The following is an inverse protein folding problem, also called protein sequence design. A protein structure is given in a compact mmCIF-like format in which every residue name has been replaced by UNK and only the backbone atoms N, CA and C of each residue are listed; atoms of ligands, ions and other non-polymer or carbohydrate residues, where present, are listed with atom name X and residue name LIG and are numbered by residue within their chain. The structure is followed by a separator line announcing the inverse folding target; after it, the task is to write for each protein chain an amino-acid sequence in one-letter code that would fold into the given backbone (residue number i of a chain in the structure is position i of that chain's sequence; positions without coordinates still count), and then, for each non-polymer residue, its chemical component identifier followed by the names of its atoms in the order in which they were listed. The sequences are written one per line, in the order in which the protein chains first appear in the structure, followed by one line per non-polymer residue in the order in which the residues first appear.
data_IF_887612790195
#
_entry.id   IF_887612790195
#
_cell.length_a   1.000
_cell.length_b   1.000
_cell.length_c   1.000
_cell.angle_alpha   90.00
_cell.angle_beta   90.00
_cell.angle_gamma   90.00
#
_symmetry.space_group_name_H-M   'P 1'
#
loop_
_entity.id
_entity.type
_entity.pdbx_description
1 polymer ?
#
# COMPACT_ATOMS: atom_id res chain seq x y z
N UNK A 1 9.92 14.75 -3.61
CA UNK A 1 8.83 14.65 -4.04
C UNK A 1 7.88 16.17 -3.02
N UNK A 2 8.63 16.99 -3.60
CA UNK A 2 8.41 18.47 -3.07
C UNK A 2 6.84 19.07 -2.86
N UNK A 3 5.93 18.65 -3.73
CA UNK A 3 4.71 19.36 -3.77
C UNK A 3 3.93 18.45 -2.48
N UNK A 4 4.00 17.48 -1.82
CA UNK A 4 3.41 16.73 -0.84
C UNK A 4 4.26 16.80 0.16
N UNK A 5 5.78 17.08 0.61
CA UNK A 5 6.02 17.79 1.57
C UNK A 5 5.54 19.29 1.90
N UNK A 6 5.17 19.71 0.74
CA UNK A 6 4.77 20.89 1.03
C UNK A 6 3.47 21.14 1.69
N UNK A 7 2.67 20.30 1.08
CA UNK A 7 1.35 19.83 1.17
C UNK A 7 1.23 19.58 2.97
N UNK A 8 2.16 18.56 2.82
CA UNK A 8 2.80 18.44 4.36
C UNK A 8 2.64 19.27 5.42
N UNK A 9 3.38 19.95 5.15
CA UNK A 9 4.06 21.08 6.16
C UNK A 9 3.11 22.37 6.05
N UNK A 10 2.14 22.60 5.21
CA UNK A 10 1.08 23.70 5.11
C UNK A 10 -0.13 23.97 5.55
N UNK A 11 -0.51 22.24 5.14
CA UNK A 11 -2.00 21.71 5.57
C UNK A 11 -2.52 20.52 6.54
N UNK A 12 -1.29 19.88 6.79
CA UNK A 12 -1.76 19.05 7.64
C UNK A 12 -1.11 19.38 9.13
N UNK A 13 -1.53 18.78 10.22
CA UNK A 13 -1.09 19.00 12.13
C UNK A 13 -0.26 17.25 11.83
N UNK A 14 0.35 17.70 13.28
CA UNK A 14 1.41 16.39 13.68
C UNK A 14 0.93 15.55 13.38
N UNK A 15 -0.45 15.03 14.13
CA UNK A 15 -1.11 13.66 14.15
C UNK A 15 -1.19 12.85 12.34
N UNK A 16 -2.09 13.62 11.89
CA UNK A 16 -1.96 13.89 9.93
C UNK A 16 -1.22 13.54 9.27
N UNK A 17 0.13 14.51 9.78
CA UNK A 17 1.42 14.30 9.14
C UNK A 17 1.91 12.63 9.31
N UNK A 18 1.82 12.28 10.49
CA UNK A 18 2.33 11.42 10.84
C UNK A 18 1.99 10.02 10.05
N UNK A 19 0.33 9.85 9.76
CA UNK A 19 -0.27 8.80 9.17
C UNK A 19 -0.01 9.32 7.56
N UNK A 20 0.39 10.10 7.27
CA UNK A 20 0.66 10.61 5.77
C UNK A 20 1.97 10.03 5.71
N UNK A 21 2.78 10.27 6.36
CA UNK A 21 4.30 9.84 6.38
C UNK A 21 4.02 8.25 5.91
N UNK A 22 3.37 7.49 7.14
CA UNK A 22 3.22 6.20 7.30
C UNK A 22 2.77 5.76 5.84
N UNK A 23 1.81 5.96 5.63
CA UNK A 23 1.04 5.71 4.03
C UNK A 23 2.40 5.61 3.24
N UNK A 24 3.23 6.98 2.92
CA UNK A 24 4.19 6.88 1.97
C UNK A 24 5.33 6.80 2.17
N UNK A 25 5.92 6.40 3.05
CA UNK A 25 7.28 5.88 3.39
C UNK A 25 7.69 4.74 2.37
N UNK A 26 6.61 3.57 2.11
CA UNK A 26 7.26 2.76 0.66
C UNK A 26 7.25 3.45 -0.31
N UNK A 27 6.70 4.35 -0.57
CA UNK A 27 6.58 5.18 -2.17
C UNK A 27 8.19 6.32 -1.80
N UNK A 28 8.10 6.47 -0.87
CA UNK A 28 9.49 7.55 -0.55
C UNK A 28 10.26 7.27 -1.39
N UNK A 29 10.74 5.83 -0.24
CA UNK A 29 11.64 4.90 -0.05
C UNK A 29 11.84 4.08 -1.82
N UNK A 30 10.67 3.75 -2.87
CA UNK A 30 11.23 3.09 -3.91
C UNK A 30 11.57 4.72 -4.49
N UNK A 31 11.49 5.39 -4.64
CA UNK A 31 11.20 6.54 -5.79
C UNK A 31 12.71 6.89 -5.19
N UNK A 32 13.36 6.66 -4.21
CA UNK A 32 14.87 6.96 -3.64
C UNK A 32 15.83 6.36 -4.60
N UNK A 33 15.47 4.82 -4.42
CA UNK A 33 16.10 3.98 -6.18
C UNK A 33 15.62 4.37 -6.99
N UNK A 34 14.64 4.36 -7.49
CA UNK A 34 14.57 5.34 -8.43
C UNK A 34 15.23 6.61 -9.03
N UNK A 35 15.51 7.36 -8.43
CA UNK A 35 16.12 8.49 -8.91
C UNK A 35 17.86 8.46 -8.50
N UNK A 36 18.45 7.72 -7.66
CA UNK A 36 19.77 7.69 -7.18
C UNK A 36 20.21 6.79 -7.78
N UNK A 37 19.87 5.31 -7.82
CA UNK A 37 20.39 4.60 -8.29
C UNK A 37 20.47 3.69 -9.63
N UNK A 38 21.44 3.75 -10.42
CA UNK A 38 21.20 3.70 -11.86
C UNK A 38 21.01 2.16 -12.17
N UNK A 39 21.71 1.31 -11.01
CA UNK A 39 21.30 0.22 -11.57
C UNK A 39 20.06 -0.20 -11.11
N UNK A 40 19.37 0.15 -9.94
CA UNK A 40 17.63 -0.20 -9.46
C UNK A 40 16.92 0.34 -10.73
N UNK A 41 17.74 1.49 -11.42
CA UNK A 41 17.04 2.18 -12.56
C UNK A 41 16.37 1.12 -14.03
N UNK A 42 17.71 0.93 -13.78
CA UNK A 42 17.76 -0.26 -15.42
C UNK A 42 17.31 -1.50 -14.95
N UNK A 43 17.20 -2.26 -13.86
CA UNK A 43 16.63 -3.21 -13.35
C UNK A 43 15.03 -3.04 -13.40
N UNK A 44 14.70 -2.00 -12.73
CA UNK A 44 13.41 -1.81 -12.21
C UNK A 44 12.35 -1.83 -13.45
N UNK A 45 12.43 -1.59 -14.77
CA UNK A 45 11.55 -1.54 -15.74
C UNK A 45 12.10 -2.76 -16.75
N UNK A 46 13.11 -3.89 -16.16
CA UNK A 46 13.28 -5.02 -17.20
C UNK A 46 12.70 -6.58 -16.64
N UNK A 47 11.43 -6.13 -15.30
CA UNK A 47 10.30 -7.36 -15.16
C UNK A 47 9.21 -6.58 -15.34
N UNK A 48 9.14 -5.06 -15.82
CA UNK A 48 7.70 -4.51 -16.39
C UNK A 48 6.47 -5.62 -16.71
N UNK A 49 7.15 -6.48 -17.83
CA UNK A 49 6.40 -7.25 -18.78
C UNK A 49 5.85 -8.51 -17.55
N UNK A 50 6.67 -9.00 -16.55
CA UNK A 50 6.23 -9.53 -15.50
C UNK A 50 5.15 -8.98 -14.99
N UNK A 51 5.58 -7.72 -14.02
CA UNK A 51 4.22 -6.92 -13.44
C UNK A 51 3.13 -6.48 -14.10
N UNK A 52 3.18 -6.86 -15.32
CA UNK A 52 1.67 -6.75 -16.30
C UNK A 52 0.93 -7.96 -15.48
N UNK A 53 1.24 -9.05 -15.59
CA UNK A 53 1.01 -10.47 -15.36
C UNK A 53 0.29 -10.45 -13.93
N UNK A 54 1.22 -9.76 -12.79
CA UNK A 54 0.73 -9.52 -11.46
C UNK A 54 -0.16 -8.72 -11.58
N UNK A 55 -0.01 -7.71 -11.92
CA UNK A 55 -0.89 -6.59 -11.99
C UNK A 55 -2.58 -7.01 -11.97
N UNK A 56 -3.11 -7.85 -13.15
CA UNK A 56 -4.15 -8.51 -12.93
C UNK A 56 -4.77 -9.36 -12.24
N UNK A 57 -4.04 -10.21 -11.57
CA UNK A 57 -3.79 -11.21 -10.47
C UNK A 57 -4.30 -10.38 -9.20
N UNK A 58 -3.52 -9.46 -8.97
CA UNK A 58 -3.20 -8.67 -7.83
C UNK A 58 -4.56 -7.80 -7.73
N UNK A 59 -5.22 -7.44 -8.89
CA UNK A 59 -6.57 -6.01 -8.91
C UNK A 59 -7.81 -7.51 -8.72
N UNK A 60 -7.31 -7.94 -9.42
CA UNK A 60 -8.51 -9.30 -8.80
C UNK A 60 -8.60 -9.92 -7.63
N UNK A 61 -7.64 -10.05 -7.47
CA UNK A 61 -7.28 -10.49 -5.40
C UNK A 61 -8.16 -9.60 -4.62
N UNK A 62 -7.26 -8.02 -5.11
CA UNK A 62 -7.40 -7.45 -4.10
C UNK A 62 -8.87 -6.84 -3.72
N UNK A 63 -9.55 -6.58 -5.36
CA UNK A 63 -10.73 -6.54 -5.88
C UNK A 63 -11.89 -7.31 -4.95
N UNK A 64 -11.51 -8.32 -5.17
CA UNK A 64 -12.50 -9.83 -4.04
C UNK A 64 -12.37 -9.48 -2.59
N UNK A 65 -10.96 -9.11 -2.37
CA UNK A 65 -10.85 -9.42 -1.23
C UNK A 65 -11.69 -7.66 -0.46
N UNK A 66 -11.69 -6.71 -1.02
CA UNK A 66 -11.92 -5.55 -0.75
C UNK A 66 -13.93 -5.93 -0.35
N UNK A 67 -14.23 -6.50 -1.30
CA UNK A 67 -15.27 -6.78 -1.28
C UNK A 67 -15.84 -7.87 -0.58
N UNK A 68 -14.86 -9.22 -0.12
CA UNK A 68 -15.24 -9.87 1.34
C UNK A 68 -14.85 -8.98 2.96
N UNK A 69 -14.47 -8.28 2.87
CA UNK A 69 -14.30 -7.42 3.97
C UNK A 69 -15.53 -6.30 4.08
N UNK A 70 -15.86 -5.95 3.14
CA UNK A 70 -17.30 -5.14 3.03
C UNK A 70 -18.21 -5.41 2.94
N UNK A 71 -18.50 -6.74 2.90
CA UNK A 71 -19.74 -7.82 3.16
C UNK A 71 -19.28 -8.18 4.77
N UNK A 72 -18.44 -9.07 4.81
CA UNK A 72 -18.16 -8.90 6.23
C UNK A 72 -18.66 -7.85 7.23
N UNK A 73 -18.23 -6.70 7.12
CA UNK A 73 -18.46 -5.30 8.27
C UNK A 73 -19.70 -5.10 7.81
N UNK A 74 -20.43 -5.25 6.92
CA UNK A 74 -22.21 -4.87 6.89
C UNK A 74 -22.84 -5.97 7.51
N UNK A 75 -22.51 -7.59 7.89
CA UNK A 75 -23.43 -8.77 7.84
C UNK A 75 -23.58 -8.32 10.00
N UNK A 76 -22.54 -7.72 10.50
CA UNK A 76 -22.80 -7.83 12.00
C UNK A 76 -22.82 -6.50 12.67
N UNK A 77 -23.53 -5.69 13.75
CA UNK A 77 -23.30 -5.02 14.85
C UNK A 77 -21.84 -4.86 15.65
N UNK A 78 -20.72 -5.14 15.10
CA UNK A 78 -19.88 -4.67 15.63
C UNK A 78 -18.79 -3.86 15.67
N UNK A 79 -18.28 -3.20 15.91
CA UNK A 79 -17.08 -1.50 16.36
C UNK A 79 -16.46 -1.77 15.37
N UNK A 80 -16.21 -1.19 14.52
CA UNK A 80 -14.80 -1.05 13.48
C UNK A 80 -13.12 -1.33 13.75
N UNK A 81 -12.80 -0.93 14.61
CA UNK A 81 -11.95 -1.10 15.89
C UNK A 81 -11.81 -3.27 15.62
N UNK A 82 -12.45 -3.38 16.44
CA UNK A 82 -12.61 -5.25 16.52
C UNK A 82 -12.93 -6.21 15.24
N UNK A 83 -13.27 -5.64 14.13
CA UNK A 83 -13.24 -5.89 13.04
C UNK A 83 -11.65 -5.98 12.48
N UNK A 84 -11.18 -4.75 12.56
CA UNK A 84 -10.21 -4.43 11.38
C UNK A 84 -8.65 -4.96 12.20
N UNK A 85 -8.75 -5.83 13.63
CA UNK A 85 -7.84 -6.74 14.18
C UNK A 85 -8.43 -8.17 13.53
N UNK A 86 -9.83 -8.43 13.40
CA UNK A 86 -10.26 -9.80 12.46
C UNK A 86 -9.81 -10.05 11.09
N UNK A 87 -9.28 -8.93 10.55
CA UNK A 87 -9.05 -8.57 8.79
C UNK A 87 -7.06 -8.60 8.68
N UNK A 88 -6.48 -8.09 9.98
CA UNK A 88 -5.29 -7.46 9.99
C UNK A 88 -4.67 -9.61 9.82
N UNK A 89 -5.36 -10.49 10.03
CA UNK A 89 -4.65 -11.59 10.33
C UNK A 89 -4.74 -12.44 8.91
N UNK A 90 -6.03 -12.24 8.32
CA UNK A 90 -6.44 -12.62 6.63
C UNK A 90 -5.01 -12.04 5.81
N UNK A 91 -4.76 -10.92 5.74
CA UNK A 91 -3.69 -9.92 5.53
C UNK A 91 -1.91 -10.51 5.46
N UNK A 92 -2.27 -10.93 6.94
CA UNK A 92 -0.49 -11.32 6.59
C UNK A 92 -0.24 -12.83 6.55
N UNK A 93 -1.34 -13.84 6.65
CA UNK A 93 -1.11 -14.94 5.70
C UNK A 93 -0.81 -14.45 4.07
N UNK A 94 -1.41 -13.54 3.69
CA UNK A 94 -1.43 -13.48 2.19
C UNK A 94 0.13 -12.53 1.45
N UNK A 95 0.71 -11.70 2.78
CA UNK A 95 1.57 -10.50 2.20
C UNK A 95 3.11 -11.62 2.02
N UNK A 96 3.35 -12.52 2.28
CA UNK A 96 4.21 -13.41 1.40
C UNK A 96 4.44 -13.32 -0.25
N UNK A 97 3.68 -12.48 -0.67
CA UNK A 97 3.76 -12.26 -1.78
C UNK A 97 4.56 -10.83 -2.11
N UNK A 98 4.90 -10.11 -1.09
CA UNK A 98 5.81 -8.65 -1.26
C UNK A 98 6.79 -8.76 -0.37
N UNK A 99 7.39 -9.57 -1.13
CA UNK A 99 9.46 -9.90 -0.33
C UNK A 99 10.18 -10.33 -1.59
N UNK A 100 9.84 -8.88 -2.54
CA UNK A 100 10.82 -8.61 -3.49
C UNK A 100 11.51 -7.39 -3.77
#
# INVERSE_FOLDING_TARGET
MGCIDDYSKHCLNSRERKILEDHLAGARYTFRFLCDDPGFQSEYLLYKACYRGVSKDWDACAGRFVQLVREEMSRKNATEASRLMELCWLVSQNMNFISI
#
